data_IF_263193505956
#
_entry.id   IF_263193505956
#
_cell.length_a   1.000
_cell.length_b   1.000
_cell.length_c   1.000
_cell.angle_alpha   90.00
_cell.angle_beta   90.00
_cell.angle_gamma   90.00
#
_symmetry.space_group_name_H-M   'P 1'
#
loop_
_entity.id
_entity.type
_entity.pdbx_description
1 polymer ?
#
# COMPACT_ATOMS: atom_id res chain seq x y z
N UNK A 1 -13.96 12.54 -16.21
CA UNK A 1 -14.61 12.02 -15.14
C UNK A 1 -14.23 10.70 -15.76
N UNK A 2 -14.06 9.58 -15.19
CA UNK A 2 -14.31 8.27 -15.36
C UNK A 2 -14.44 7.60 -13.95
N UNK A 3 -15.49 6.77 -13.59
CA UNK A 3 -16.00 5.99 -12.38
C UNK A 3 -14.86 4.88 -12.69
N UNK A 4 -14.30 4.02 -11.87
CA UNK A 4 -13.21 3.06 -12.04
C UNK A 4 -13.03 1.93 -10.68
N UNK A 5 -13.55 1.04 -10.89
CA UNK A 5 -13.82 0.09 -9.86
C UNK A 5 -12.21 -1.21 -9.76
N UNK A 6 -12.26 -1.66 -8.53
CA UNK A 6 -10.76 -2.25 -8.40
C UNK A 6 -11.17 -3.48 -9.15
N UNK A 7 -12.18 -4.18 -9.79
CA UNK A 7 -12.63 -5.14 -10.06
C UNK A 7 -12.33 -4.16 -12.15
N UNK A 8 -12.31 -3.03 -12.76
CA UNK A 8 -11.88 -2.56 -13.76
C UNK A 8 -10.11 -2.49 -13.64
N UNK A 9 -9.65 -2.44 -12.30
CA UNK A 9 -7.89 -2.36 -12.64
C UNK A 9 -7.14 -4.05 -12.55
N UNK A 10 -8.14 -4.69 -11.82
CA UNK A 10 -7.94 -6.62 -11.96
C UNK A 10 -8.12 -6.87 -13.12
N UNK A 11 -9.06 -6.28 -14.35
CA UNK A 11 -9.15 -7.03 -15.79
C UNK A 11 -7.64 -6.39 -16.26
N UNK A 12 -7.27 -5.17 -16.02
CA UNK A 12 -6.17 -4.72 -16.89
C UNK A 12 -5.26 -5.27 -16.35
N UNK A 13 -4.70 -5.48 -15.31
CA UNK A 13 -3.48 -6.16 -14.97
C UNK A 13 -3.00 -7.63 -15.02
N UNK A 14 -4.98 -7.88 -15.09
CA UNK A 14 -4.88 -9.50 -15.94
C UNK A 14 -4.55 -9.71 -17.28
N UNK A 15 -4.84 -8.65 -17.50
CA UNK A 15 -4.31 -8.85 -19.59
C UNK A 15 -2.71 -8.74 -19.82
N UNK A 16 -2.17 -7.77 -18.58
CA UNK A 16 -1.04 -7.68 -18.61
C UNK A 16 -0.15 -8.78 -18.30
N UNK A 17 -0.37 -9.50 -17.37
CA UNK A 17 -0.10 -10.57 -16.75
C UNK A 17 0.17 -11.82 -18.19
N UNK A 18 -1.13 -11.79 -19.16
CA UNK A 18 -1.33 -12.28 -20.10
C UNK A 18 -0.36 -12.31 -21.51
N UNK A 19 -0.23 -10.56 -21.53
CA UNK A 19 0.23 -10.09 -22.68
C UNK A 19 2.16 -10.00 -22.46
N UNK A 20 2.49 -9.77 -21.15
CA UNK A 20 4.06 -9.02 -20.57
C UNK A 20 3.72 -8.05 -21.21
N UNK A 21 2.92 -6.90 -21.80
CA UNK A 21 2.72 -5.41 -21.94
C UNK A 21 2.66 -4.61 -20.60
N UNK A 22 4.06 -4.73 -20.04
CA UNK A 22 3.92 -3.91 -18.99
C UNK A 22 3.72 -2.37 -19.32
N UNK A 23 4.48 -1.72 -20.31
CA UNK A 23 4.51 -0.80 -20.74
C UNK A 23 3.20 -0.39 -21.67
N UNK A 24 2.16 -0.67 -21.86
CA UNK A 24 0.89 -0.65 -22.35
C UNK A 24 0.21 -0.11 -21.36
N UNK A 25 0.12 -1.49 -20.17
CA UNK A 25 -0.29 -1.04 -19.34
C UNK A 25 -0.44 0.07 -18.26
N UNK A 26 1.40 0.14 -18.25
CA UNK A 26 1.66 1.51 -17.42
C UNK A 26 0.60 2.94 -18.08
N UNK A 27 1.01 2.75 -19.22
CA UNK A 27 0.56 4.36 -19.91
C UNK A 27 -1.20 4.24 -19.72
N UNK A 28 -1.65 3.43 -19.55
CA UNK A 28 -3.11 3.23 -19.90
C UNK A 28 -3.23 3.48 -18.34
N UNK A 29 -2.84 2.92 -17.32
CA UNK A 29 -3.33 3.20 -15.70
C UNK A 29 -2.37 4.50 -16.01
N UNK A 30 -1.23 5.46 -16.58
CA UNK A 30 -1.24 6.23 -16.05
C UNK A 30 -2.40 7.81 -16.80
N UNK A 31 -2.93 7.37 -17.97
CA UNK A 31 -3.72 8.02 -18.75
C UNK A 31 -5.36 8.54 -17.58
N UNK A 32 -5.63 6.82 -16.77
CA UNK A 32 -6.30 7.03 -15.98
C UNK A 32 -6.35 7.38 -15.09
N UNK A 33 -5.52 7.38 -14.51
CA UNK A 33 -5.38 8.43 -12.90
C UNK A 33 -5.67 9.56 -13.28
N UNK A 34 -5.52 10.32 -14.44
CA UNK A 34 -5.97 11.59 -14.92
C UNK A 34 -7.38 11.75 -15.04
N UNK A 35 -7.95 10.99 -15.29
CA UNK A 35 -9.10 11.18 -15.48
C UNK A 35 -10.42 10.45 -14.25
N UNK A 36 -9.64 9.50 -13.38
CA UNK A 36 -10.24 9.30 -12.26
C UNK A 36 -11.06 10.26 -11.70
N UNK A 37 -12.84 9.80 -10.94
CA UNK A 37 -13.07 11.00 -10.27
C UNK A 37 -13.56 10.26 -9.12
N UNK A 38 -13.67 8.61 -9.26
CA UNK A 38 -14.23 7.80 -8.05
C UNK A 38 -13.86 6.18 -8.27
N UNK A 39 -14.55 5.95 -7.20
CA UNK A 39 -14.32 4.14 -7.33
C UNK A 39 -13.15 3.77 -6.35
N UNK A 40 -12.13 3.84 -7.50
CA UNK A 40 -10.60 3.88 -6.81
C UNK A 40 -9.74 5.26 -6.52
N UNK A 41 -8.94 5.70 -5.71
CA UNK A 41 -8.10 7.10 -5.30
C UNK A 41 -7.12 6.67 -6.49
N UNK A 42 -7.02 8.02 -7.07
CA UNK A 42 -5.68 9.00 -8.37
C UNK A 42 -4.83 7.72 -7.76
N UNK A 43 -4.07 8.14 -6.29
CA UNK A 43 -2.87 7.42 -5.64
C UNK A 43 -2.76 5.90 -5.85
N UNK A 44 -3.91 5.10 -5.94
CA UNK A 44 -4.03 3.39 -6.08
C UNK A 44 -3.63 3.62 -7.31
N UNK A 45 -4.68 4.60 -8.32
CA UNK A 45 -3.60 3.90 -10.17
C UNK A 45 -2.35 4.32 -10.23
N UNK A 46 -2.06 5.82 -9.54
CA UNK A 46 -0.70 5.65 -9.96
C UNK A 46 0.45 4.74 -9.31
N UNK A 47 0.24 4.40 -8.22
CA UNK A 47 1.00 3.33 -7.29
C UNK A 47 1.06 1.85 -8.90
N UNK A 48 -0.10 1.57 -9.07
CA UNK A 48 -0.23 0.55 -9.73
C UNK A 48 0.51 0.65 -11.19
N UNK A 49 0.15 1.95 -11.71
CA UNK A 49 0.91 2.35 -13.02
C UNK A 49 2.33 2.15 -12.81
N UNK A 50 3.10 2.57 -11.68
CA UNK A 50 4.50 2.82 -11.10
C UNK A 50 4.66 1.68 -11.47
N UNK A 51 4.18 0.47 -10.55
CA UNK A 51 4.58 -1.00 -10.84
C UNK A 51 4.88 -1.52 -11.99
N UNK A 52 3.71 -1.39 -13.04
CA UNK A 52 4.01 -1.78 -14.88
C UNK A 52 5.37 -0.96 -14.96
N UNK A 53 5.73 0.08 -14.98
CA UNK A 53 6.64 0.52 -14.71
C UNK A 53 7.94 0.01 -14.64
N UNK A 54 7.78 -0.51 -13.62
CA UNK A 54 9.16 -1.84 -12.43
C UNK A 54 9.54 -2.82 -13.25
N UNK A 55 7.84 -3.45 -13.50
CA UNK A 55 8.22 -4.91 -14.12
C UNK A 55 8.43 -4.55 -15.81
N UNK A 56 8.48 -3.32 -16.32
CA UNK A 56 8.75 -2.91 -17.56
C UNK A 56 10.55 -2.84 -17.65
N UNK A 57 11.08 -2.42 -15.92
CA UNK A 57 12.44 -2.35 -16.39
C UNK A 57 12.64 -1.37 -16.47
N UNK A 58 11.89 0.14 -16.68
CA UNK A 58 11.87 1.89 -16.25
C UNK A 58 11.82 2.19 -14.94
N UNK A 59 12.40 1.71 -14.01
CA UNK A 59 12.50 2.52 -12.40
C UNK A 59 12.70 4.20 -12.34
N UNK A 60 13.17 4.73 -13.48
CA UNK A 60 12.90 6.24 -13.41
C UNK A 60 10.99 6.73 -13.18
N UNK A 61 10.88 6.14 -14.58
CA UNK A 61 9.19 6.45 -14.66
C UNK A 61 8.79 5.95 -13.50
N UNK A 62 8.85 4.66 -12.96
CA UNK A 62 7.73 4.01 -11.99
C UNK A 62 8.41 5.07 -10.31
N UNK A 63 9.44 5.54 -10.00
CA UNK A 63 9.92 6.47 -8.94
C UNK A 63 9.03 7.90 -8.97
N UNK A 64 8.91 8.52 -10.44
CA UNK A 64 8.28 9.53 -10.71
C UNK A 64 6.56 9.25 -10.37
N UNK A 65 6.08 8.03 -10.63
CA UNK A 65 5.09 7.82 -10.41
C UNK A 65 4.40 7.58 -8.84
N UNK A 66 5.29 7.11 -8.26
CA UNK A 66 5.42 6.83 -6.85
C UNK A 66 5.30 8.14 -5.94
N UNK A 67 6.05 9.08 -6.65
CA UNK A 67 6.12 10.35 -5.54
C UNK A 67 4.71 11.04 -5.75
N UNK A 68 4.18 11.19 -7.05
CA UNK A 68 2.91 11.45 -7.43
C UNK A 68 1.69 10.76 -7.06
N UNK A 69 1.95 9.83 -6.23
CA UNK A 69 0.94 8.92 -5.51
C UNK A 69 0.89 9.23 -4.13
N UNK A 70 2.00 9.77 -3.15
CA UNK A 70 2.50 10.14 -2.12
C UNK A 70 2.25 11.64 -1.96
N UNK A 71 2.14 12.79 -3.37
CA UNK A 71 1.75 14.20 -3.53
C UNK A 71 0.40 13.85 -3.15
N UNK A 72 -0.37 13.13 -3.61
CA UNK A 72 -2.00 13.11 -4.07
C UNK A 72 -2.67 12.50 -2.50
N UNK A 73 -1.87 11.90 -1.80
CA UNK A 73 -1.77 11.38 -0.41
C UNK A 73 -3.71 10.70 -0.22
N UNK A 74 -3.89 10.25 -1.46
CA UNK A 74 -5.35 9.26 -1.15
C UNK A 74 -4.79 7.76 -1.15
N UNK A 75 -5.88 6.78 -0.78
CA UNK A 75 -5.75 5.71 -0.22
C UNK A 75 -5.62 4.17 -1.46
N UNK A 76 -4.35 4.03 -1.11
CA UNK A 76 -3.40 3.06 -1.89
C UNK A 76 -3.69 1.62 -1.17
N UNK A 77 -3.45 0.66 -2.08
CA UNK A 77 -3.56 -0.56 -1.60
C UNK A 77 -2.49 -1.24 -0.69
N UNK A 78 -0.48 -0.33 -0.53
CA UNK A 78 -0.23 -0.70 -0.17
C UNK A 78 1.16 0.11 -0.01
N UNK A 79 2.05 0.94 0.69
CA UNK A 79 2.60 2.18 1.11
C UNK A 79 3.79 2.69 -0.04
N UNK A 80 3.44 3.61 -0.70
CA UNK A 80 4.23 4.25 -1.92
C UNK A 80 5.67 4.27 -1.58
N UNK A 81 5.92 4.56 -0.61
CA UNK A 81 7.28 4.55 -0.75
C UNK A 81 7.81 3.09 0.15
N UNK A 82 7.93 2.13 0.09
CA UNK A 82 7.98 0.85 -0.08
C UNK A 82 8.82 1.04 -1.46
N UNK A 83 7.65 0.61 -2.45
CA UNK A 83 7.78 0.68 -3.97
C UNK A 83 9.00 1.93 -4.59
N UNK A 84 8.84 3.31 -4.21
CA UNK A 84 9.69 4.32 -4.28
C UNK A 84 11.10 3.77 -4.00
N UNK A 85 11.14 3.05 -2.69
CA UNK A 85 12.63 2.48 -2.09
C UNK A 85 13.26 1.48 -3.06
N UNK A 86 12.31 0.51 -3.34
CA UNK A 86 12.36 -0.56 -4.64
C UNK A 86 13.00 0.16 -5.88
N UNK A 87 12.40 1.15 -6.27
CA UNK A 87 12.50 1.52 -7.74
C UNK A 87 13.72 2.34 -7.35
N UNK A 88 14.35 3.40 -6.17
CA UNK A 88 15.43 3.42 -5.32
C UNK A 88 16.81 2.97 -6.02
N UNK A 89 16.37 1.65 -5.48
CA UNK A 89 17.76 1.03 -5.41
C UNK A 89 18.04 0.23 -6.62
N UNK A 90 17.03 0.28 -7.74
CA UNK A 90 17.51 -0.04 -9.11
C UNK A 90 18.04 1.03 -9.96
N UNK A 91 17.67 2.26 -9.40
CA UNK A 91 18.38 3.32 -9.82
C UNK A 91 19.93 3.84 -9.39
N UNK A 92 20.41 2.63 -8.08
CA UNK A 92 22.11 3.13 -7.82
C UNK A 92 21.40 3.92 -6.40
N UNK A 93 20.46 4.46 -5.75
CA UNK A 93 20.11 5.35 -5.13
C UNK A 93 20.05 5.10 -3.53
N UNK A 94 20.78 4.23 -2.91
CA UNK A 94 20.62 3.44 -1.89
C UNK A 94 20.41 3.98 -0.95
N UNK A 95 20.76 5.28 -0.52
CA UNK A 95 20.68 6.23 0.51
C UNK A 95 19.50 6.32 0.71
N UNK A 96 18.86 7.01 -0.47
CA UNK A 96 17.48 6.96 -0.73
C UNK A 96 16.42 6.31 -0.15
N UNK A 97 16.28 5.57 -0.81
CA UNK A 97 16.09 4.17 -0.45
C UNK A 97 16.01 3.89 1.22
N UNK A 98 17.37 3.13 1.30
CA UNK A 98 17.09 3.40 3.04
C UNK A 98 16.54 4.47 4.10
N UNK A 99 16.80 5.97 3.72
CA UNK A 99 16.01 6.67 4.49
C UNK A 99 14.18 6.61 4.18
N UNK A 100 13.58 5.62 3.41
CA UNK A 100 12.86 5.38 3.23
C UNK A 100 11.76 4.50 4.36
N UNK A 101 12.88 3.75 3.73
CA UNK A 101 12.60 2.13 4.93
C UNK A 101 12.60 2.76 5.76
N UNK A 102 13.42 3.56 6.81
CA UNK A 102 13.64 3.88 8.10
C UNK A 102 12.24 4.70 8.28
N UNK A 103 11.98 5.89 7.51
CA UNK A 103 10.81 5.95 8.14
C UNK A 103 9.41 5.65 7.81
N UNK A 104 9.26 4.38 6.69
CA UNK A 104 8.12 2.92 7.55
C UNK A 104 8.11 3.11 8.36
N UNK A 105 9.64 2.44 9.35
CA UNK A 105 9.43 1.74 10.59
C UNK A 105 9.60 2.32 11.44
N UNK A 106 9.59 4.00 11.37
CA UNK A 106 9.15 4.84 12.15
C UNK A 106 8.00 5.22 12.74
N UNK A 107 7.09 4.80 11.53
CA UNK A 107 5.58 5.28 11.46
C UNK A 107 4.79 4.31 12.41
N UNK A 108 5.71 2.88 12.26
CA UNK A 108 5.08 1.32 13.21
C UNK A 108 3.43 1.04 12.05
N UNK A 109 3.41 0.93 10.58
CA UNK A 109 2.42 0.36 9.63
C UNK A 109 1.94 -0.51 11.08
N UNK A 110 0.70 -0.70 10.91
CA UNK A 110 -0.14 -2.03 10.94
C UNK A 110 -0.85 -3.21 10.09
N UNK A 111 -0.61 -2.46 8.76
CA UNK A 111 -0.98 -3.23 7.68
C UNK A 111 0.47 -4.11 7.38
N UNK A 112 0.14 -5.41 7.06
CA UNK A 112 0.70 -6.53 6.83
C UNK A 112 0.99 -6.97 5.12
N UNK A 113 0.40 -5.85 4.73
CA UNK A 113 1.14 -5.75 3.11
C UNK A 113 2.59 -4.73 3.44
N UNK A 114 2.37 -3.79 4.19
CA UNK A 114 3.80 -2.90 3.79
C UNK A 114 4.71 -3.70 4.85
N UNK A 115 4.66 -4.35 5.41
CA UNK A 115 5.79 -5.23 5.91
C UNK A 115 6.46 -6.24 4.98
N UNK A 116 5.33 -6.88 4.36
CA UNK A 116 5.49 -8.05 3.06
C UNK A 116 6.20 -6.72 1.93
N UNK A 117 5.65 -6.03 1.22
CA UNK A 117 6.84 -4.78 0.46
C UNK A 117 8.00 -4.51 0.88
N UNK A 118 8.56 -4.19 2.31
CA UNK A 118 9.22 -3.66 2.79
C UNK A 118 10.42 -4.93 2.54
N UNK A 119 10.06 -5.94 3.29
CA UNK A 119 10.68 -7.18 3.40
C UNK A 119 11.08 -7.81 2.11
N UNK A 120 10.22 -7.71 1.06
CA UNK A 120 10.69 -8.13 0.22
C UNK A 120 11.77 -7.26 -0.84
N UNK A 121 11.76 -5.89 -0.84
CA UNK A 121 12.68 -5.11 -1.60
C UNK A 121 14.24 -5.19 -0.73
N UNK A 122 13.99 -5.57 0.56
CA UNK A 122 15.20 -5.81 1.19
C UNK A 122 16.25 -6.72 0.62
N UNK A 123 15.00 -8.20 0.49
CA UNK A 123 15.13 -9.13 0.22
C UNK A 123 15.83 -8.99 -1.11
N UNK A 124 14.86 -8.54 -2.26
CA UNK A 124 16.00 -8.31 -3.11
C UNK A 124 17.66 -7.84 -3.74
N UNK A 125 17.37 -6.57 -2.33
CA UNK A 125 19.04 -5.70 -2.67
C UNK A 125 19.94 -6.71 -1.75
N UNK A 126 19.60 -7.69 -1.29
CA UNK A 126 20.58 -9.06 -0.38
C UNK A 126 20.84 -8.80 1.10
N UNK A 127 19.94 -7.97 1.33
CA UNK A 127 20.12 -7.72 3.08
C UNK A 127 18.99 -9.00 3.57
N UNK A 128 19.40 -9.82 3.64
CA UNK A 128 18.68 -11.04 4.09
C UNK A 128 17.82 -10.94 5.51
N UNK A 129 18.92 -10.41 6.08
CA UNK A 129 18.64 -9.96 7.93
C UNK A 129 17.57 -9.35 7.88
N UNK A 130 17.68 -8.27 7.48
CA UNK A 130 16.62 -7.04 7.35
C UNK A 130 15.62 -7.06 7.02
N UNK A 131 15.49 -7.91 6.03
CA UNK A 131 14.13 -9.00 5.14
C UNK A 131 13.61 -10.09 6.40
N UNK A 132 14.57 -10.64 6.82
CA UNK A 132 13.73 -11.90 7.70
C UNK A 132 13.16 -11.12 9.40
N UNK A 133 13.92 -9.50 9.72
CA UNK A 133 13.38 -9.42 10.94
C UNK A 133 12.01 -8.05 10.69
N UNK A 134 11.86 -7.76 9.18
CA UNK A 134 10.49 -7.22 9.30
C UNK A 134 9.56 -8.28 8.78
N UNK A 135 9.77 -9.42 8.35
CA UNK A 135 8.57 -10.31 8.68
C UNK A 135 8.54 -10.82 9.64
N UNK A 136 9.33 -11.23 10.06
CA UNK A 136 9.19 -11.36 11.85
C UNK A 136 8.01 -10.12 12.58
N UNK A 137 8.56 -9.53 12.41
CA UNK A 137 7.61 -7.92 12.74
C UNK A 137 6.21 -8.56 12.45
N UNK A 138 5.92 -8.44 11.53
CA UNK A 138 4.75 -8.64 11.03
C UNK A 138 3.69 -9.83 11.65
N UNK A 139 4.82 -11.24 12.02
CA UNK A 139 4.13 -12.12 12.97
C UNK A 139 3.84 -11.87 14.32
N UNK A 140 4.79 -10.76 14.75
CA UNK A 140 4.22 -10.37 16.38
C UNK A 140 3.11 -9.33 16.37
N UNK A 141 2.69 -9.04 15.17
CA UNK A 141 1.82 -7.79 15.12
C UNK A 141 0.13 -8.25 15.25
N UNK A 142 0.03 -9.41 14.85
CA UNK A 142 -1.06 -10.20 14.50
C UNK A 142 -2.21 -9.53 15.40
N UNK A 143 -3.56 -8.81 14.46
CA UNK A 143 -4.76 -8.33 15.22
C UNK A 143 -5.15 -9.19 16.38
N UNK A 144 -4.61 -9.22 17.56
CA UNK A 144 -5.58 -10.06 18.38
C UNK A 144 -7.14 -10.32 17.64
N UNK A 145 -7.93 -11.50 17.68
CA UNK A 145 -8.85 -12.23 17.75
C UNK A 145 -10.13 -11.44 18.74
N UNK A 146 -11.28 -10.61 17.90
CA UNK A 146 -12.03 -9.85 18.16
C UNK A 146 -12.80 -10.29 19.78
N UNK A 147 -12.11 -10.11 20.73
CA UNK A 147 -12.47 -10.50 21.80
C UNK A 147 -14.01 -10.07 22.04
N UNK A 148 -15.10 -11.10 21.92
CA UNK A 148 -16.36 -10.77 22.10
C UNK A 148 -16.95 -9.54 23.27
N UNK A 149 -17.77 -9.01 22.64
CA UNK A 149 -17.97 -6.97 23.49
C UNK A 149 -18.76 -8.35 25.17
N UNK A 150 -18.12 -8.18 26.04
CA UNK A 150 -18.59 -8.52 27.03
C UNK A 150 -19.34 -7.22 27.39
N UNK A 151 -20.86 -7.43 27.68
CA UNK A 151 -21.98 -6.59 27.47
C UNK A 151 -21.43 -5.58 28.73
N UNK A 152 -21.99 -4.15 28.31
CA UNK A 152 -21.97 -3.14 29.50
C UNK A 152 -23.27 -2.93 29.61
N UNK A 153 -23.23 -3.68 31.10
CA UNK A 153 -24.51 -2.79 31.58
C UNK A 153 -24.81 -1.57 31.66
N UNK A 154 -25.81 -0.92 30.81
CA UNK A 154 -25.85 0.23 31.33
C UNK A 154 -27.59 0.52 32.37
N UNK A 155 -27.39 1.17 33.54
CA UNK A 155 -28.26 1.12 34.60
C UNK A 155 -29.55 2.42 34.35
N UNK A 156 -30.41 2.05 35.12
CA UNK A 156 -31.12 3.16 35.45
C UNK A 156 -31.75 3.03 36.97
N UNK A 157 -30.94 3.59 37.77
CA UNK A 157 -31.92 3.91 39.07
C UNK A 157 -31.69 5.45 38.95
N UNK A 158 -32.92 6.19 39.84
CA UNK A 158 -34.17 5.95 40.78
C UNK A 158 -35.49 6.69 40.69
N UNK A 159 -36.28 6.61 41.26
CA UNK A 159 -37.10 7.42 42.15
C UNK A 159 -38.10 6.55 42.95
N UNK A 160 -37.80 7.37 44.46
CA UNK A 160 -38.87 7.03 45.80
C UNK A 160 -40.02 7.11 45.24
N UNK A 161 -40.65 6.26 46.32
CA UNK A 161 -41.96 6.67 47.28
C UNK A 161 -43.35 6.75 46.86
N UNK A 162 -44.61 6.72 47.49
CA UNK A 162 -44.33 5.76 48.90
C UNK A 162 -45.33 5.20 49.17
N UNK A 163 -45.29 4.55 50.26
CA UNK A 163 -46.16 3.38 50.82
C UNK A 163 -47.52 4.40 51.15
N UNK A 164 -48.37 3.55 51.01
CA UNK A 164 -50.06 3.08 51.55
C UNK A 164 -50.50 1.65 51.46
#
# INVERSE_FOLDING_TARGET
MTHVTEDDLDDLEFDTLRTGDHISAARRLTELAESVSGGVSRANVLLRAGEQWQHAGDHARAAELYRRAMEDGGETYGDPRAYLADALFELGRGDEARALVDQIRADKPRDPEVYRAVAEVLYAQGDATGAHEWAHQRRRRRPGTPRPRRGNRHGRRPRRGPRS
#
